data_IF_973904340309
#
_entry.id   IF_973904340309
#
_cell.length_a   1.000
_cell.length_b   1.000
_cell.length_c   1.000
_cell.angle_alpha   90.00
_cell.angle_beta   90.00
_cell.angle_gamma   90.00
#
_symmetry.space_group_name_H-M   'P 1'
#
loop_
_entity.id
_entity.type
_entity.pdbx_description
1 polymer ?
#
# COMPACT_ATOMS: atom_id res chain seq x y z
N UNK A 1 10.24 8.03 40.78
CA UNK A 1 8.94 8.65 41.07
C UNK A 1 8.74 10.21 40.69
N UNK A 2 9.31 10.63 39.52
CA UNK A 2 9.59 11.48 38.95
C UNK A 2 9.34 11.40 37.02
N UNK A 3 9.20 10.16 36.57
CA UNK A 3 9.06 10.26 35.36
C UNK A 3 8.04 9.66 35.19
N UNK A 4 7.03 9.78 35.70
CA UNK A 4 5.39 9.69 34.74
C UNK A 4 4.41 11.28 34.83
N UNK A 5 5.30 11.91 35.60
CA UNK A 5 4.43 13.40 35.60
C UNK A 5 5.02 14.23 34.45
N UNK A 6 6.27 14.08 33.55
CA UNK A 6 6.77 14.72 32.17
C UNK A 6 6.05 14.13 30.74
N UNK A 7 5.39 12.72 31.65
CA UNK A 7 4.40 11.84 30.37
C UNK A 7 3.34 12.37 29.94
N UNK A 8 2.60 12.69 31.62
CA UNK A 8 1.18 13.03 31.99
C UNK A 8 1.33 14.24 31.23
N UNK A 9 2.42 15.18 31.38
CA UNK A 9 2.21 16.68 30.61
C UNK A 9 2.27 16.50 29.30
N UNK A 10 3.09 16.04 28.66
CA UNK A 10 3.42 15.92 27.38
C UNK A 10 2.27 15.55 26.65
N UNK A 11 1.19 14.37 27.08
CA UNK A 11 0.32 14.09 26.64
C UNK A 11 -0.59 15.04 26.70
N UNK A 12 -0.93 15.58 28.16
CA UNK A 12 -1.98 16.92 28.47
C UNK A 12 -1.68 18.07 27.41
N UNK A 13 -0.40 18.54 27.21
CA UNK A 13 -0.38 19.70 26.01
C UNK A 13 -0.25 18.86 24.64
N UNK A 14 -0.34 17.91 24.16
CA UNK A 14 -0.88 17.48 22.76
C UNK A 14 -2.35 17.56 22.47
N UNK A 15 -3.12 17.19 23.57
CA UNK A 15 -4.38 16.98 23.37
C UNK A 15 -4.91 18.40 23.41
N UNK A 16 -4.75 18.72 24.66
CA UNK A 16 -5.31 20.32 24.62
C UNK A 16 -4.91 21.38 22.84
N UNK A 17 -3.84 21.18 22.82
CA UNK A 17 -3.26 21.74 20.96
C UNK A 17 -4.75 21.36 20.06
N UNK A 18 -5.01 20.01 20.43
CA UNK A 18 -6.19 19.73 19.01
C UNK A 18 -7.12 19.88 19.71
N UNK A 19 -7.70 20.41 20.68
CA UNK A 19 -8.71 20.81 20.79
C UNK A 19 -8.87 22.26 20.84
N UNK A 20 -7.84 23.60 20.94
CA UNK A 20 -8.36 24.64 20.48
C UNK A 20 -9.24 25.17 19.02
N UNK A 21 -10.29 25.51 18.68
CA UNK A 21 -11.19 26.35 18.17
C UNK A 21 -9.88 27.27 17.80
N UNK A 22 -9.42 28.10 16.34
CA UNK A 22 -9.16 29.36 16.22
C UNK A 22 -9.85 30.23 16.89
N UNK A 23 -9.61 30.76 17.91
CA UNK A 23 -10.29 31.92 18.37
C UNK A 23 -9.19 32.97 17.99
N UNK A 24 -9.71 34.15 16.78
CA UNK A 24 -9.19 35.50 16.61
C UNK A 24 -9.37 36.29 18.19
N UNK A 25 -8.35 36.65 18.46
CA UNK A 25 -8.48 37.28 19.45
C UNK A 25 -9.16 38.91 19.14
N UNK A 26 -9.80 39.45 19.65
CA UNK A 26 -9.75 40.70 20.45
C UNK A 26 -11.05 41.08 21.34
N UNK A 27 -10.48 41.48 22.42
CA UNK A 27 -11.47 42.67 23.34
C UNK A 27 -12.40 42.30 24.71
N UNK A 28 -11.59 41.69 25.91
CA UNK A 28 -12.02 42.63 27.26
C UNK A 28 -13.10 42.08 28.10
N UNK A 29 -12.45 41.61 29.33
CA UNK A 29 -12.72 41.85 30.71
C UNK A 29 -13.55 41.09 31.27
N UNK A 30 -13.30 39.97 32.46
CA UNK A 30 -13.85 39.85 33.48
C UNK A 30 -15.17 38.96 33.35
N UNK A 31 -14.91 37.91 33.81
CA UNK A 31 -16.02 36.74 34.73
C UNK A 31 -15.07 35.46 34.76
N UNK A 32 -14.49 35.23 35.70
CA UNK A 32 -14.02 34.37 36.30
C UNK A 32 -14.31 33.84 37.55
N UNK A 33 -15.61 32.70 36.94
CA UNK A 33 -16.09 31.87 38.13
C UNK A 33 -17.52 31.00 37.51
N UNK A 34 -17.33 30.60 36.49
CA UNK A 34 -18.50 30.11 35.73
C UNK A 34 -18.79 29.09 34.77
N UNK A 35 -17.40 28.04 34.31
CA UNK A 35 -16.63 27.35 33.55
C UNK A 35 -16.66 25.92 34.04
N UNK A 36 -17.23 25.78 34.75
CA UNK A 36 -17.39 24.04 35.88
C UNK A 36 -18.69 23.31 35.76
N UNK A 37 -19.63 24.01 35.25
CA UNK A 37 -20.48 23.59 34.97
C UNK A 37 -20.95 23.28 33.31
N UNK A 38 -20.20 23.44 32.42
CA UNK A 38 -20.38 23.17 30.98
C UNK A 38 -19.78 21.60 31.12
N UNK A 39 -20.98 20.39 31.01
CA UNK A 39 -21.12 19.46 30.68
C UNK A 39 -20.12 18.72 29.57
N UNK A 40 -18.63 19.01 30.00
CA UNK A 40 -17.77 18.52 29.01
C UNK A 40 -17.96 16.81 29.49
N UNK A 41 -17.65 16.05 28.41
CA UNK A 41 -17.22 14.47 28.72
C UNK A 41 -15.98 14.17 29.61
N UNK A 42 -15.56 13.70 30.63
CA UNK A 42 -14.39 13.26 31.23
C UNK A 42 -13.66 13.16 30.18
N UNK A 43 -12.30 13.42 30.33
CA UNK A 43 -11.16 13.44 29.71
C UNK A 43 -10.53 12.07 29.27
N UNK A 44 -10.49 11.44 27.88
CA UNK A 44 -10.14 9.87 27.88
C UNK A 44 -9.06 9.26 28.49
N UNK A 45 -9.03 8.43 28.94
CA UNK A 45 -8.32 7.83 29.90
C UNK A 45 -7.04 7.82 29.11
N UNK A 46 -5.53 8.03 30.01
CA UNK A 46 -4.32 7.65 29.41
C UNK A 46 -4.24 6.66 28.87
N UNK A 47 -5.09 5.10 28.55
CA UNK A 47 -4.61 3.97 27.80
C UNK A 47 -5.69 4.68 26.31
N UNK A 48 -6.59 5.20 26.35
CA UNK A 48 -7.60 4.87 25.66
C UNK A 48 -6.80 6.57 24.78
N UNK A 49 -6.46 7.33 25.38
CA UNK A 49 -5.43 8.73 24.58
C UNK A 49 -4.13 8.21 23.62
N UNK A 50 -3.61 7.10 24.46
CA UNK A 50 -2.16 6.22 23.58
C UNK A 50 -2.98 5.65 22.46
N UNK A 51 -4.19 5.40 22.72
CA UNK A 51 -4.83 4.37 21.31
C UNK A 51 -5.26 5.46 20.31
N UNK A 52 -5.56 6.37 20.48
CA UNK A 52 -6.03 7.73 20.20
C UNK A 52 -4.84 8.12 19.62
N UNK A 53 -3.86 8.76 20.19
CA UNK A 53 -2.22 9.00 19.42
C UNK A 53 -2.30 8.46 18.47
N UNK A 54 -1.60 6.91 18.70
CA UNK A 54 -1.55 5.91 17.96
C UNK A 54 -1.97 5.90 16.44
N UNK A 55 -3.66 5.64 16.61
CA UNK A 55 -4.44 5.59 15.33
C UNK A 55 -4.66 7.19 14.84
N UNK A 56 -3.20 7.60 14.44
CA UNK A 56 -3.81 8.91 13.20
C UNK A 56 -3.57 8.75 11.84
N UNK A 57 -4.10 7.55 11.02
CA UNK A 57 -3.86 7.58 9.95
C UNK A 57 -4.44 8.59 9.14
N UNK A 58 -4.03 9.19 8.06
CA UNK A 58 -4.24 10.55 7.18
C UNK A 58 -5.71 10.04 6.55
N UNK A 59 -7.02 10.63 6.51
CA UNK A 59 -8.36 10.24 6.03
C UNK A 59 -7.82 10.47 4.49
N UNK A 60 -7.18 9.54 3.70
CA UNK A 60 -7.22 10.04 2.25
C UNK A 60 -8.16 8.55 1.68
N UNK A 61 -9.00 8.90 0.91
CA UNK A 61 -9.56 7.26 -0.08
C UNK A 61 -8.16 7.30 -1.40
N UNK A 62 -7.08 8.09 -1.49
CA UNK A 62 -6.74 7.82 -2.39
C UNK A 62 -4.97 7.72 -1.58
N UNK A 63 -5.17 6.61 -2.34
CA UNK A 63 -3.71 5.36 -1.25
C UNK A 63 -2.11 5.98 -2.06
N UNK A 64 -2.23 6.64 -3.19
CA UNK A 64 -1.14 7.35 -3.70
C UNK A 64 -1.09 8.61 -2.71
N UNK A 65 -1.90 9.57 -2.71
CA UNK A 65 -2.16 10.77 -1.62
C UNK A 65 -1.49 10.30 -0.15
N UNK A 66 -2.11 9.12 0.23
CA UNK A 66 -2.15 8.39 1.59
C UNK A 66 -0.37 8.16 2.03
N UNK A 67 0.14 7.67 0.95
CA UNK A 67 1.57 7.03 0.99
C UNK A 67 2.40 8.74 0.97
N UNK A 68 2.06 9.53 0.53
CA UNK A 68 2.65 10.74 0.63
C UNK A 68 2.91 11.72 1.68
N UNK A 69 1.43 11.72 1.85
CA UNK A 69 1.26 12.13 3.30
C UNK A 69 1.91 11.56 4.59
N UNK A 70 1.96 10.55 4.70
CA UNK A 70 2.91 9.20 5.38
C UNK A 70 4.14 9.34 5.13
N UNK A 71 4.88 9.91 4.11
CA UNK A 71 6.03 9.61 4.07
C UNK A 71 6.63 11.45 4.38
N UNK A 72 6.35 12.72 3.87
CA UNK A 72 6.27 13.80 4.75
C UNK A 72 6.07 13.63 6.34
N UNK A 73 5.25 13.05 6.76
CA UNK A 73 4.86 13.07 8.38
C UNK A 73 6.09 12.10 8.68
N UNK A 74 6.38 10.81 8.55
CA UNK A 74 7.40 10.34 8.86
C UNK A 74 9.14 10.93 8.49
N UNK A 75 9.25 11.87 7.97
CA UNK A 75 10.94 12.46 7.88
C UNK A 75 10.84 13.33 8.81
N UNK A 76 9.71 13.63 9.36
CA UNK A 76 9.64 14.57 10.62
C UNK A 76 9.70 13.78 11.85
N UNK A 77 9.43 12.70 11.77
CA UNK A 77 8.80 11.84 13.25
C UNK A 77 10.02 11.72 14.02
N UNK A 78 10.28 11.89 15.26
CA UNK A 78 11.33 11.72 16.35
C UNK A 78 10.98 11.03 17.07
N UNK A 79 9.85 10.17 17.33
CA UNK A 79 9.49 9.32 18.19
C UNK A 79 9.48 7.73 18.28
N UNK A 80 8.69 7.17 15.95
CA UNK A 80 8.31 6.58 15.85
C UNK A 80 6.92 6.16 15.52
N UNK A 81 6.17 7.01 15.86
CA UNK A 81 4.96 6.90 16.45
C UNK A 81 4.16 7.23 14.63
N UNK A 82 4.61 7.94 13.97
CA UNK A 82 4.44 7.68 12.29
C UNK A 82 5.34 6.66 11.60
N UNK A 83 6.34 5.90 12.40
CA UNK A 83 6.82 5.14 11.77
C UNK A 83 6.00 3.60 11.64
N UNK A 84 5.27 3.36 12.80
CA UNK A 84 4.96 1.94 12.99
C UNK A 84 3.15 1.70 11.61
N UNK A 85 3.22 3.09 11.18
CA UNK A 85 2.19 2.92 10.13
C UNK A 85 2.64 2.69 8.78
N UNK A 86 4.13 2.32 8.41
CA UNK A 86 5.18 2.60 7.33
C UNK A 86 4.49 0.95 6.20
N UNK A 87 4.45 0.23 6.99
CA UNK A 87 4.28 -0.94 6.57
C UNK A 87 2.70 -0.90 5.57
N UNK A 88 1.56 -0.46 6.54
CA UNK A 88 0.69 -0.79 6.28
C UNK A 88 -0.11 0.17 5.25
N UNK A 89 0.65 0.89 5.06
CA UNK A 89 0.04 2.49 4.43
C UNK A 89 0.88 2.30 3.34
N UNK A 90 1.89 1.05 3.14
CA UNK A 90 2.46 0.78 1.58
C UNK A 90 2.01 -0.53 1.25
N UNK A 91 1.13 -1.30 1.68
CA UNK A 91 0.70 -2.54 1.67
C UNK A 91 -0.56 -1.99 0.92
N UNK A 92 -1.32 -0.38 1.10
CA UNK A 92 -2.38 -0.51 0.59
C UNK A 92 -2.01 0.09 -0.57
N UNK A 93 -0.98 1.01 -0.68
CA UNK A 93 -0.82 1.47 -1.90
C UNK A 93 -0.25 0.77 -3.08
N UNK A 94 1.11 -0.50 -2.64
CA UNK A 94 1.35 -1.70 -3.33
C UNK A 94 0.37 -2.06 -4.26
N UNK A 95 -1.27 -2.51 -3.59
CA UNK A 95 -2.56 -3.20 -3.90
C UNK A 95 -2.75 -2.58 -4.63
N UNK A 96 -3.24 -0.98 -4.47
CA UNK A 96 -3.44 -0.03 -5.78
C UNK A 96 -2.94 -0.34 -7.11
N UNK A 97 -1.28 0.15 -6.73
CA UNK A 97 -0.34 0.18 -7.69
C UNK A 97 -0.60 -1.28 -8.70
N UNK A 98 -0.90 -2.22 -8.12
CA UNK A 98 -0.76 -3.56 -8.83
C UNK A 98 -2.01 -4.11 -9.37
N UNK A 99 -3.15 -3.61 -8.90
CA UNK A 99 -4.58 -3.33 -9.68
C UNK A 99 -4.30 -2.86 -11.16
N UNK A 100 -3.75 -1.36 -11.08
CA UNK A 100 -3.56 -0.54 -12.08
C UNK A 100 -2.73 -1.06 -13.06
N UNK A 101 -1.45 -1.50 -12.74
CA UNK A 101 -0.87 -2.73 -13.58
C UNK A 101 -0.89 -3.52 -14.37
N UNK A 102 -2.00 -4.50 -13.63
CA UNK A 102 -2.91 -5.52 -14.34
C UNK A 102 -3.52 -5.27 -14.95
N UNK A 103 -4.72 -4.25 -14.94
CA UNK A 103 -5.71 -3.29 -15.95
C UNK A 103 -4.98 -3.11 -16.90
N UNK A 104 -3.56 -1.95 -16.63
CA UNK A 104 -3.25 -1.75 -18.34
C UNK A 104 -2.23 -3.15 -19.18
N UNK A 105 -1.72 -4.10 -18.37
CA UNK A 105 -1.46 -5.47 -18.78
C UNK A 105 -2.18 -5.68 -19.38
N UNK A 106 -3.23 -6.05 -18.95
CA UNK A 106 -4.57 -6.71 -19.56
C UNK A 106 -5.22 -5.95 -20.88
N UNK A 107 -5.09 -4.63 -20.73
CA UNK A 107 -5.46 -3.65 -22.05
C UNK A 107 -4.50 -3.68 -22.99
N UNK A 108 -3.08 -3.56 -22.69
CA UNK A 108 -2.12 -3.81 -23.61
C UNK A 108 -1.80 -5.18 -24.17
N UNK A 109 -2.01 -6.28 -23.92
CA UNK A 109 -1.85 -7.62 -24.27
C UNK A 109 -3.29 -7.73 -24.72
N UNK A 110 -4.40 -7.41 -24.45
CA UNK A 110 -5.56 -7.22 -25.61
C UNK A 110 -4.89 -6.08 -26.96
N UNK A 111 -4.66 -5.30 -26.52
CA UNK A 111 -4.54 -4.70 -28.27
C UNK A 111 -3.20 -5.53 -29.05
N UNK A 112 -2.27 -6.03 -28.32
CA UNK A 112 -1.14 -6.65 -28.98
C UNK A 112 -1.61 -7.97 -30.09
N UNK A 113 -2.90 -8.71 -29.05
CA UNK A 113 -3.50 -10.40 -29.90
C UNK A 113 -2.03 -11.24 -29.73
N UNK A 114 -1.92 -11.81 -30.95
CA UNK A 114 -0.80 -12.74 -31.32
C UNK A 114 0.32 -12.21 -32.09
N UNK A 115 0.43 -10.28 -32.16
CA UNK A 115 1.22 -9.57 -32.60
C UNK A 115 2.68 -10.12 -31.26
N UNK A 116 3.82 -9.61 -32.33
CA UNK A 116 5.08 -9.50 -31.55
C UNK A 116 5.63 -11.10 -30.79
N UNK A 117 5.02 -12.42 -31.95
CA UNK A 117 5.23 -13.83 -31.16
C UNK A 117 4.74 -13.74 -29.36
N UNK A 118 3.52 -13.23 -29.42
CA UNK A 118 2.67 -13.53 -28.40
C UNK A 118 3.34 -12.81 -27.40
N UNK A 119 4.47 -11.77 -27.31
CA UNK A 119 5.08 -11.27 -25.97
C UNK A 119 4.20 -10.98 -24.77
N UNK A 120 2.88 -10.52 -25.37
CA UNK A 120 1.52 -10.00 -24.17
C UNK A 120 1.46 -11.11 -23.40
N UNK A 121 1.40 -12.03 -23.76
CA UNK A 121 1.37 -13.32 -22.63
C UNK A 121 2.38 -13.16 -21.37
N UNK A 122 3.83 -13.00 -22.02
CA UNK A 122 4.49 -13.18 -20.88
C UNK A 122 4.38 -11.47 -20.16
N UNK A 123 4.14 -10.70 -20.58
CA UNK A 123 3.23 -9.60 -19.90
C UNK A 123 2.44 -9.72 -18.50
N UNK A 124 1.14 -10.55 -19.14
CA UNK A 124 0.07 -11.51 -18.48
C UNK A 124 0.59 -12.14 -17.71
N UNK A 125 1.71 -13.34 -17.55
CA UNK A 125 2.40 -13.68 -16.86
C UNK A 125 2.80 -13.14 -15.37
N UNK A 126 3.56 -11.98 -16.01
CA UNK A 126 4.29 -10.94 -14.72
C UNK A 126 3.35 -10.80 -14.08
N UNK A 127 2.75 -9.84 -14.71
CA UNK A 127 1.51 -9.21 -13.79
C UNK A 127 1.06 -10.54 -12.94
N UNK A 128 0.35 -11.65 -13.41
CA UNK A 128 -0.30 -12.24 -12.48
C UNK A 128 0.47 -12.86 -10.93
N UNK A 129 2.15 -13.06 -11.35
CA UNK A 129 3.13 -13.31 -10.75
C UNK A 129 3.28 -12.42 -9.50
N UNK A 130 3.15 -11.00 -10.01
CA UNK A 130 3.07 -9.77 -8.81
C UNK A 130 1.15 -9.90 -8.23
N UNK A 131 0.38 -10.54 -8.68
CA UNK A 131 -0.41 -10.69 -7.73
C UNK A 131 -0.46 -11.44 -6.51
N UNK A 132 -0.07 -12.49 -6.79
CA UNK A 132 0.14 -13.70 -5.80
C UNK A 132 1.37 -12.90 -4.59
N UNK A 133 1.91 -11.65 -5.25
CA UNK A 133 3.01 -10.84 -4.11
C UNK A 133 1.96 -9.93 -3.23
N UNK A 134 0.87 -9.77 -3.26
CA UNK A 134 -0.44 -8.69 -2.60
C UNK A 134 -0.28 -9.06 -1.20
N UNK A 135 -0.29 -10.49 -0.91
CA UNK A 135 0.12 -10.78 0.31
C UNK A 135 1.11 -10.77 1.04
N UNK A 136 1.92 -9.72 0.83
CA UNK A 136 3.28 -9.31 1.48
C UNK A 136 2.61 -9.63 3.27
N UNK A 137 3.61 -10.35 4.20
CA UNK A 137 3.15 -9.91 5.43
C UNK A 137 2.61 -8.55 6.13
N UNK A 138 1.98 -8.14 7.19
CA UNK A 138 1.81 -7.24 8.17
C UNK A 138 2.53 -7.30 8.98
N UNK A 139 3.18 -6.24 9.44
CA UNK A 139 4.40 -5.99 10.19
C UNK A 139 3.80 -5.47 11.41
N UNK A 140 3.60 -5.63 12.80
CA UNK A 140 3.65 -4.73 13.71
C UNK A 140 5.10 -5.06 14.30
N UNK A 141 5.06 -3.17 14.79
CA UNK A 141 6.33 -3.25 15.63
C UNK A 141 5.42 -2.13 16.82
N UNK A 142 6.27 -2.06 17.75
CA UNK A 142 5.79 -0.97 18.80
C UNK A 142 6.83 0.37 18.20
N UNK A 143 6.72 1.50 18.93
CA UNK A 143 7.23 2.67 18.44
C UNK A 143 8.54 2.30 19.33
N UNK A 144 8.27 1.59 20.55
CA UNK A 144 9.96 2.06 21.15
C UNK A 144 11.30 1.11 20.79
N UNK A 145 10.63 0.14 20.35
CA UNK A 145 11.21 -1.54 19.39
C UNK A 145 11.76 -0.49 18.39
N UNK A 146 11.13 0.64 16.97
CA UNK A 146 11.66 0.73 16.74
C UNK A 146 12.47 2.17 16.76
N UNK A 147 12.75 2.48 17.53
CA UNK A 147 13.41 3.69 18.70
C UNK A 147 14.72 2.74 19.15
N UNK A 148 14.56 1.75 20.03
CA UNK A 148 15.60 0.83 21.04
C UNK A 148 16.32 0.51 19.95
N UNK A 149 16.06 -0.46 18.47
CA UNK A 149 16.87 -0.73 17.79
C UNK A 149 17.29 0.01 16.59
N UNK A 150 17.21 1.26 16.82
CA UNK A 150 17.76 2.64 15.74
C UNK A 150 17.33 2.20 14.38
N UNK A 151 15.83 1.66 14.51
CA UNK A 151 15.24 1.17 12.80
C UNK A 151 14.44 2.70 12.41
N UNK A 152 14.04 3.92 13.28
CA UNK A 152 13.25 4.71 13.06
C UNK A 152 14.40 5.35 10.83
N UNK A 153 15.35 6.17 11.71
CA UNK A 153 16.34 6.62 10.11
C UNK A 153 16.32 5.50 9.27
N UNK A 154 16.53 4.39 9.39
CA UNK A 154 16.49 3.54 8.39
C UNK A 154 15.41 3.54 7.58
N UNK A 155 14.69 3.34 8.21
CA UNK A 155 13.07 3.24 8.00
C UNK A 155 12.74 5.25 6.90
N UNK A 156 13.14 5.94 7.27
CA UNK A 156 12.98 6.99 6.84
C UNK A 156 13.59 6.81 5.12
N UNK A 157 14.64 6.53 5.56
CA UNK A 157 16.17 6.23 4.38
C UNK A 157 15.25 5.41 2.82
N UNK A 158 14.40 4.36 3.80
CA UNK A 158 13.98 3.17 2.87
C UNK A 158 12.37 3.84 2.00
N UNK A 159 11.78 4.95 2.72
CA UNK A 159 10.49 5.39 2.33
C UNK A 159 10.86 6.20 1.47
N UNK A 160 11.34 7.34 1.90
CA UNK A 160 12.20 8.43 0.56
C UNK A 160 13.02 7.64 -0.69
N UNK A 161 13.38 6.46 -0.84
CA UNK A 161 13.79 5.69 -1.68
C UNK A 161 12.63 4.91 -2.60
N UNK A 162 11.48 4.27 -1.91
CA UNK A 162 10.20 4.08 -1.88
C UNK A 162 9.45 5.30 -2.85
N UNK A 163 9.25 6.04 -2.19
CA UNK A 163 8.97 7.42 -3.19
C UNK A 163 9.43 7.87 -4.52
N UNK A 164 10.78 8.03 -4.23
CA UNK A 164 11.75 7.95 -5.70
C UNK A 164 11.16 6.79 -6.66
N UNK A 165 11.04 5.62 -6.54
CA UNK A 165 10.74 4.92 -7.55
C UNK A 165 9.43 5.09 -7.74
N UNK A 166 8.72 5.09 -6.67
CA UNK A 166 6.64 5.60 -7.45
C UNK A 166 6.87 6.74 -8.39
N UNK A 167 7.20 7.83 -8.22
CA UNK A 167 7.00 8.65 -8.91
C UNK A 167 7.75 8.43 -9.94
N UNK A 168 8.74 7.66 -10.45
CA UNK A 168 9.27 7.45 -11.64
C UNK A 168 8.68 6.33 -12.10
N UNK A 169 7.57 5.80 -11.37
CA UNK A 169 6.40 4.49 -12.04
C UNK A 169 5.46 4.94 -12.56
N UNK A 170 5.15 6.39 -12.31
CA UNK A 170 3.69 7.34 -12.12
C UNK A 170 4.07 7.43 -13.76
N UNK A 171 5.52 8.03 -13.50
CA UNK A 171 5.51 8.89 -15.31
C UNK A 171 5.79 8.18 -15.96
N UNK A 172 6.24 6.72 -15.93
CA UNK A 172 6.13 5.59 -17.12
C UNK A 172 4.82 4.93 -16.76
N UNK A 173 3.70 5.45 -16.39
CA UNK A 173 2.69 4.26 -16.46
C UNK A 173 1.93 5.61 -17.12
N UNK A 174 1.72 6.64 -16.84
CA UNK A 174 1.22 7.68 -17.64
C UNK A 174 1.58 7.50 -18.92
N UNK A 175 3.27 7.51 -19.18
CA UNK A 175 3.63 7.59 -20.89
C UNK A 175 2.91 6.27 -21.55
N UNK A 176 2.79 5.11 -20.67
CA UNK A 176 2.52 4.08 -21.05
C UNK A 176 0.90 4.11 -21.84
N UNK A 177 0.01 4.46 -20.63
CA UNK A 177 -1.66 4.83 -21.13
C UNK A 177 -1.85 5.95 -22.26
N UNK A 178 -1.17 7.00 -22.49
CA UNK A 178 -1.46 7.77 -23.03
C UNK A 178 -1.15 7.40 -24.76
N UNK A 179 0.39 6.09 -24.59
CA UNK A 179 0.65 5.80 -26.03
C UNK A 179 -0.30 4.32 -26.23
N UNK A 180 -0.75 3.82 -25.46
CA UNK A 180 -1.84 3.23 -25.55
C UNK A 180 -2.95 3.29 -26.50
N UNK A 181 -3.49 4.68 -25.58
CA UNK A 181 -4.93 5.76 -26.24
C UNK A 181 -4.46 5.98 -27.46
N UNK A 182 -3.44 6.65 -27.53
CA UNK A 182 -2.81 7.24 -29.27
C UNK A 182 -2.74 5.70 -30.03
N UNK A 183 -2.38 4.34 -30.06
CA UNK A 183 -2.40 3.53 -30.74
C UNK A 183 -3.87 3.17 -31.07
N UNK A 184 -5.00 3.08 -30.12
CA UNK A 184 -6.22 2.84 -30.00
C UNK A 184 -7.05 3.89 -30.81
N UNK A 185 -6.76 5.19 -30.84
CA UNK A 185 -7.36 6.38 -31.42
C UNK A 185 -7.00 6.34 -32.83
N UNK A 186 -5.56 6.14 -33.05
CA UNK A 186 -5.37 6.01 -34.29
C UNK A 186 -5.48 4.76 -35.09
N UNK A 187 -6.02 3.66 -34.35
CA UNK A 187 -5.83 2.42 -35.18
C UNK A 187 -7.07 1.97 -34.53
N UNK A 188 -8.48 2.02 -34.54
CA UNK A 188 -9.38 1.41 -33.98
C UNK A 188 -9.54 0.15 -34.26
N UNK A 189 -10.03 -0.89 -33.99
CA UNK A 189 -9.63 -2.66 -33.63
C UNK A 189 -10.46 -2.73 -34.70
N UNK A 190 -10.38 -3.20 -35.87
CA UNK A 190 -10.89 -3.44 -37.02
C UNK A 190 -11.81 -4.47 -37.06
N UNK A 191 -12.58 -4.68 -36.55
CA UNK A 191 -13.88 -5.54 -37.38
C UNK A 191 -13.53 -5.94 -38.43
N UNK A 192 -13.34 -7.56 -38.49
CA UNK A 192 -12.58 -8.61 -39.65
C UNK A 192 -12.92 -7.87 -41.00
N UNK A 193 -13.90 -7.31 -41.58
CA UNK A 193 -14.28 -6.91 -43.10
C UNK A 193 -13.02 -5.80 -43.17
N UNK A 194 -12.89 -4.81 -42.34
CA UNK A 194 -11.57 -3.72 -42.88
C UNK A 194 -10.40 -4.15 -42.84
N UNK A 195 -9.48 -5.79 -42.78
CA UNK A 195 -8.42 -5.93 -42.97
C UNK A 195 -7.96 -6.07 -44.16
N UNK A 196 -8.72 -5.92 -45.35
CA UNK A 196 -8.04 -5.59 -46.62
C UNK A 196 -8.23 -4.65 -47.38
N UNK A 197 -8.42 -3.75 -46.69
CA UNK A 197 -7.99 -1.88 -47.51
C UNK A 197 -6.71 -1.41 -46.25
N UNK A 198 -6.53 -2.11 -45.08
CA UNK A 198 -5.29 -1.62 -44.37
C UNK A 198 -4.16 -2.58 -44.63
N UNK A 199 -3.95 -2.87 -46.01
CA UNK A 199 -2.59 -3.07 -46.52
C UNK A 199 -1.91 -1.85 -46.91
N UNK A 200 -1.77 -1.07 -46.52
CA UNK A 200 -0.89 0.39 -46.82
C UNK A 200 0.57 0.93 -45.99
N UNK A 201 0.85 0.09 -45.04
CA UNK A 201 1.58 -0.31 -44.22
C UNK A 201 2.04 -1.20 -43.14
N UNK A 202 1.86 -2.63 -43.11
CA UNK A 202 1.86 -3.05 -42.19
C UNK A 202 3.54 -3.00 -41.58
N UNK A 203 3.89 -2.29 -41.45
CA UNK A 203 5.59 -2.34 -40.92
C UNK A 203 4.63 -0.59 -39.94
N UNK A 204 4.34 0.00 -40.11
CA UNK A 204 4.01 1.23 -39.02
C UNK A 204 3.15 0.71 -37.50
N UNK A 205 1.90 -0.43 -38.06
CA UNK A 205 1.73 -0.52 -37.01
C UNK A 205 2.68 -1.70 -36.02
N UNK A 206 3.39 -2.16 -36.12
CA UNK A 206 4.57 -2.54 -35.63
C UNK A 206 5.13 -1.98 -34.61
N UNK A 207 5.68 -0.70 -35.16
CA UNK A 207 6.37 -0.14 -34.88
C UNK A 207 5.99 0.96 -33.47
N UNK A 208 4.46 1.05 -33.47
CA UNK A 208 4.18 1.07 -32.31
C UNK A 208 3.78 0.30 -31.03
N UNK A 209 3.27 -1.00 -31.74
CA UNK A 209 3.28 -2.18 -30.77
C UNK A 209 4.25 -2.28 -30.33
N UNK A 210 5.76 -2.47 -31.04
CA UNK A 210 7.31 -2.43 -30.36
C UNK A 210 7.27 -1.26 -29.55
N UNK A 211 7.32 -0.25 -29.46
CA UNK A 211 7.46 1.09 -28.27
C UNK A 211 6.28 0.84 -27.30
N UNK A 212 5.34 0.77 -27.87
CA UNK A 212 4.59 0.15 -26.47
C UNK A 212 4.54 -1.32 -25.23
N UNK A 213 5.31 -2.33 -25.86
CA UNK A 213 6.19 -3.49 -25.13
C UNK A 213 7.33 -2.77 -24.18
N UNK A 214 7.92 -1.70 -25.34
CA UNK A 214 9.39 -0.76 -24.73
C UNK A 214 8.70 -0.20 -23.64
N UNK A 215 7.87 0.81 -23.57
CA UNK A 215 7.12 1.38 -22.45
C UNK A 215 6.53 0.48 -21.37
N UNK A 216 5.54 -0.14 -21.82
CA UNK A 216 5.17 -1.94 -20.80
C UNK A 216 6.46 -2.54 -19.99
N UNK A 217 7.41 -2.45 -20.71
CA UNK A 217 8.79 -3.41 -20.24
C UNK A 217 9.36 -2.52 -19.11
N UNK A 218 9.67 -1.27 -19.72
CA UNK A 218 10.42 -0.32 -18.43
C UNK A 218 9.39 -0.08 -17.36
N UNK A 219 7.69 -0.01 -17.31
CA UNK A 219 7.10 0.07 -16.42
C UNK A 219 7.14 -0.76 -15.61
N UNK A 220 6.82 -2.05 -15.98
CA UNK A 220 7.48 -3.30 -15.04
C UNK A 220 8.71 -3.32 -14.30
N UNK A 221 9.59 -3.20 -14.79
CA UNK A 221 10.93 -3.21 -14.71
C UNK A 221 11.33 -1.92 -13.54
N UNK A 222 10.05 -0.68 -13.41
CA UNK A 222 9.92 0.17 -12.52
C UNK A 222 9.22 -0.43 -11.43
N UNK A 223 8.28 -1.16 -11.58
CA UNK A 223 7.46 -1.86 -10.44
C UNK A 223 7.94 -2.97 -9.48
N UNK A 224 9.40 -3.25 -10.45
CA UNK A 224 10.34 -4.60 -9.72
C UNK A 224 10.89 -3.72 -8.69
N UNK A 225 11.52 -2.56 -9.43
CA UNK A 225 12.53 -2.08 -8.37
C UNK A 225 11.82 -1.39 -6.97
N UNK A 226 10.73 -1.06 -7.32
CA UNK A 226 9.48 -0.70 -6.26
C UNK A 226 9.18 -1.45 -5.19
N UNK A 227 9.05 -3.09 -5.41
CA UNK A 227 8.93 -3.98 -5.19
C UNK A 227 9.94 -4.70 -4.25
N UNK A 228 10.84 -4.55 -4.78
CA UNK A 228 12.54 -4.81 -4.38
C UNK A 228 13.14 -4.18 -3.04
N UNK A 229 12.92 -2.75 -3.07
CA UNK A 229 13.12 -1.62 -1.58
C UNK A 229 12.19 -1.70 -1.09
N UNK A 230 10.69 -2.07 -1.40
CA UNK A 230 10.01 -2.80 0.01
C UNK A 230 10.23 -4.14 0.46
N UNK A 231 10.64 -5.01 -0.29
CA UNK A 231 11.26 -6.67 0.19
C UNK A 231 12.49 -6.07 1.23
N UNK A 232 13.01 -5.04 0.80
CA UNK A 232 14.28 -4.40 1.81
C UNK A 232 14.52 -4.14 3.09
N UNK A 233 13.20 -3.48 3.09
CA UNK A 233 12.54 -2.25 3.88
C UNK A 233 11.95 -3.68 5.41
N UNK A 234 11.19 -4.53 4.52
CA UNK A 234 10.76 -5.81 5.61
C UNK A 234 11.97 -6.24 5.82
N UNK A 235 12.83 -6.69 5.24
CA UNK A 235 14.21 -7.19 5.77
C UNK A 235 15.35 -6.63 6.36
N UNK A 236 14.83 -5.18 7.17
CA UNK A 236 15.08 -4.58 7.94
C UNK A 236 15.05 -5.39 9.38
N UNK A 237 13.38 -5.15 9.12
CA UNK A 237 12.66 -5.30 10.82
C UNK A 237 12.70 -6.71 11.04
N UNK A 238 13.35 -7.93 9.86
CA UNK A 238 12.88 -9.20 10.18
C UNK A 238 14.69 -9.39 10.67
N UNK A 239 15.49 -8.84 10.02
CA UNK A 239 16.50 -8.59 10.51
C UNK A 239 16.51 -8.46 12.28
N UNK A 240 16.05 -7.51 13.02
CA UNK A 240 15.59 -7.40 14.41
C UNK A 240 14.93 -8.52 14.81
N UNK A 241 14.35 -8.82 14.05
CA UNK A 241 12.87 -10.24 14.71
C UNK A 241 13.86 -11.65 15.42
N UNK A 242 15.33 -11.74 14.76
CA UNK A 242 16.11 -13.01 15.06
C UNK A 242 16.50 -13.05 16.49
N UNK A 243 16.64 -10.92 17.34
CA UNK A 243 17.01 -10.87 18.48
C UNK A 243 16.22 -11.60 19.14
N UNK A 244 16.79 -12.35 19.91
CA UNK A 244 16.25 -13.73 20.76
C UNK A 244 15.50 -12.41 22.43
N UNK A 245 15.22 -11.05 22.63
CA UNK A 245 15.16 -10.25 23.21
C UNK A 245 13.41 -9.74 23.26
N UNK A 246 13.47 -9.91 21.94
CA UNK A 246 12.17 -9.67 21.52
C UNK A 246 10.96 -10.84 21.58
N UNK A 247 9.90 -10.56 21.76
CA UNK A 247 8.85 -11.02 21.85
C UNK A 247 7.90 -11.14 20.60
N UNK A 248 8.00 -12.08 20.51
CA UNK A 248 6.87 -12.60 18.91
C UNK A 248 5.65 -13.30 19.18
N UNK A 249 5.00 -12.14 18.81
CA UNK A 249 3.59 -12.26 18.54
C UNK A 249 2.69 -12.80 17.33
N UNK A 250 4.01 -13.05 16.46
CA UNK A 250 3.49 -13.63 14.94
C UNK A 250 2.34 -14.62 15.28
N UNK A 251 2.62 -16.02 15.51
CA UNK A 251 1.66 -16.77 15.78
C UNK A 251 0.27 -16.48 16.69
N UNK A 252 0.58 -15.86 17.92
CA UNK A 252 -0.68 -15.67 18.35
C UNK A 252 -1.89 -14.73 17.20
N UNK A 253 -1.13 -13.70 16.39
CA UNK A 253 -1.65 -12.75 15.84
C UNK A 253 -2.35 -13.89 15.07
N UNK A 254 -1.85 -14.21 14.10
CA UNK A 254 -2.12 -15.11 12.54
C UNK A 254 -3.48 -16.09 13.36
N UNK A 255 -3.06 -16.48 14.61
CA UNK A 255 -4.91 -17.17 14.74
C UNK A 255 -5.68 -16.56 15.45
N UNK A 256 -5.49 -15.60 15.42
CA UNK A 256 -6.84 -14.49 15.73
C UNK A 256 -6.87 -13.81 14.82
N UNK A 257 -6.03 -13.77 13.49
CA UNK A 257 -6.51 -13.28 11.93
C UNK A 257 -7.41 -14.11 11.51
N UNK A 258 -7.03 -15.62 11.55
CA UNK A 258 -8.02 -16.73 10.91
C UNK A 258 -9.03 -16.96 11.40
N UNK A 259 -9.25 -16.82 12.93
CA UNK A 259 -10.31 -16.77 13.86
C UNK A 259 -11.44 -15.91 13.59
N UNK A 260 -10.98 -14.28 13.32
CA UNK A 260 -11.67 -13.32 13.22
C UNK A 260 -12.42 -13.61 11.66
N UNK A 261 -11.11 -14.05 10.48
CA UNK A 261 -11.84 -14.08 9.54
C UNK A 261 -13.18 -14.86 8.87
N UNK A 262 -12.90 -16.18 9.97
CA UNK A 262 -14.06 -17.31 10.19
C UNK A 262 -15.06 -16.76 10.51
N UNK A 263 -15.13 -15.17 11.31
CA UNK A 263 -16.32 -15.01 11.83
C UNK A 263 -16.69 -13.63 11.12
N UNK A 264 -16.55 -13.02 9.93
CA UNK A 264 -16.76 -12.23 9.56
C UNK A 264 -18.34 -12.39 8.07
N UNK A 265 -18.60 -13.92 8.35
CA UNK A 265 -19.71 -13.81 7.52
C UNK A 265 -21.13 -13.76 8.91
N UNK A 266 -21.18 -12.95 9.60
CA UNK A 266 -22.26 -12.51 10.39
C UNK A 266 -22.37 -10.95 10.21
N UNK A 267 -24.08 -10.98 10.52
CA UNK A 267 -24.53 -9.83 9.68
C UNK A 267 -24.66 -8.69 11.45
N UNK A 268 -24.42 -7.22 10.76
CA UNK A 268 -24.78 -6.36 11.79
C UNK A 268 -25.82 -5.95 12.63
N UNK A 269 -25.77 -5.51 13.55
CA UNK A 269 -27.10 -5.51 14.75
C UNK A 269 -26.48 -4.08 14.93
N UNK A 270 -27.99 -3.85 15.27
CA UNK A 270 -27.81 -2.19 16.15
C UNK A 270 -27.22 -2.75 17.18
N UNK A 271 -26.46 -1.64 17.58
CA UNK A 271 -25.47 -1.45 19.07
C UNK A 271 -25.20 0.01 19.25
N UNK A 272 -25.44 1.20 20.12
CA UNK A 272 -25.53 1.81 20.32
C UNK A 272 -24.41 2.04 21.11
N UNK A 273 -23.16 2.78 21.20
CA UNK A 273 -22.16 3.00 22.08
C UNK A 273 -22.04 4.60 22.54
N UNK A 274 -22.16 4.66 23.41
CA UNK A 274 -22.13 5.62 24.26
C UNK A 274 -20.99 6.84 23.79
N UNK A 275 -19.28 5.92 23.92
CA UNK A 275 -18.54 7.16 23.68
C UNK A 275 -17.65 5.80 23.18
N UNK A 276 -16.52 6.15 22.10
CA UNK A 276 -15.62 5.65 21.71
C UNK A 276 -14.75 4.24 22.68
N UNK A 277 -14.51 5.23 23.44
CA UNK A 277 -13.83 4.55 24.66
C UNK A 277 -14.30 2.98 25.01
N UNK A 278 -15.42 3.28 25.19
CA UNK A 278 -16.65 2.15 25.78
C UNK A 278 -16.84 1.36 24.58
N UNK A 279 -16.36 1.52 23.33
CA UNK A 279 -16.69 0.71 22.33
C UNK A 279 -15.27 -0.34 21.81
N UNK A 280 -14.07 0.68 21.96
CA UNK A 280 -12.89 -0.03 22.18
C UNK A 280 -12.83 -0.94 23.46
N UNK A 281 -13.07 -0.91 24.47
CA UNK A 281 -13.05 -1.60 25.82
C UNK A 281 -14.03 -2.76 25.82
N UNK A 282 -15.14 -2.48 25.40
CA UNK A 282 -16.04 -3.56 24.99
C UNK A 282 -15.58 -4.44 23.42
N UNK A 283 -14.78 -4.42 22.96
CA UNK A 283 -14.71 -4.87 21.40
C UNK A 283 -13.04 -5.80 21.96
N UNK A 284 -12.20 -5.33 22.89
CA UNK A 284 -10.94 -6.11 23.66
C UNK A 284 -11.47 -6.90 24.47
N UNK A 285 -12.52 -7.00 25.25
CA UNK A 285 -13.30 -8.01 26.16
C UNK A 285 -13.84 -8.98 25.41
N UNK A 286 -14.20 -8.83 24.07
CA UNK A 286 -14.69 -9.99 23.24
C UNK A 286 -13.22 -10.59 23.10
N UNK A 287 -13.00 -9.89 22.53
CA UNK A 287 -11.34 -10.45 21.61
C UNK A 287 -10.43 -11.48 22.96
N UNK A 288 -10.66 -10.86 23.77
CA UNK A 288 -10.07 -11.68 25.58
C UNK A 288 -11.11 -12.92 25.50
N UNK A 289 -12.43 -12.95 25.11
CA UNK A 289 -13.33 -13.96 25.77
C UNK A 289 -13.23 -14.85 24.87
N UNK A 290 -12.50 -14.33 23.34
CA UNK A 290 -12.86 -15.56 21.99
C UNK A 290 -14.03 -15.55 21.67
N UNK A 291 -15.01 -14.17 21.42
CA UNK A 291 -16.02 -13.46 20.95
C UNK A 291 -15.79 -13.11 19.86
N UNK A 292 -15.51 -13.52 19.17
CA UNK A 292 -14.90 -13.11 17.43
C UNK A 292 -16.25 -12.39 16.90
N UNK A 293 -16.92 -13.50 16.56
CA UNK A 293 -18.17 -12.80 15.96
C UNK A 293 -19.20 -11.70 16.65
N UNK A 294 -18.77 -11.65 17.71
CA UNK A 294 -19.27 -10.11 18.52
C UNK A 294 -18.48 -9.02 18.14
N UNK A 295 -16.99 -9.71 18.34
CA UNK A 295 -15.80 -8.37 18.07
C UNK A 295 -15.90 -8.13 16.57
N UNK A 296 -16.00 -8.54 15.55
CA UNK A 296 -16.52 -8.05 13.94
C UNK A 296 -17.77 -7.68 14.00
N UNK A 297 -18.68 -7.46 14.31
CA UNK A 297 -20.07 -7.02 14.62
C UNK A 297 -19.75 -5.29 15.16
N UNK A 298 -18.91 -5.62 16.38
CA UNK A 298 -18.91 -4.27 17.00
C UNK A 298 -18.44 -3.30 16.33
N UNK A 299 -16.99 -3.76 15.58
CA UNK A 299 -16.31 -2.72 15.10
C UNK A 299 -16.73 -2.24 13.07
N UNK A 300 -17.55 -3.15 13.27
CA UNK A 300 -18.97 -2.94 11.44
C UNK A 300 -19.34 -1.78 11.77
N UNK A 301 -20.61 -1.77 13.42
CA UNK A 301 -21.02 -0.66 14.04
C UNK A 301 -20.30 0.75 14.39
N UNK A 302 -19.43 0.32 14.90
CA UNK A 302 -18.57 1.49 15.17
C UNK A 302 -17.81 2.52 14.28
N UNK A 303 -17.26 1.68 12.93
CA UNK A 303 -17.10 2.29 12.00
C UNK A 303 -17.89 2.78 11.08
N UNK A 304 -19.70 2.80 11.57
CA UNK A 304 -20.55 3.51 11.20
C UNK A 304 -21.10 4.55 11.72
N UNK A 305 -20.33 4.94 13.14
CA UNK A 305 -20.18 5.38 13.94
C UNK A 305 -19.44 6.84 14.23
N UNK A 306 -18.26 5.93 14.22
CA UNK A 306 -16.79 6.96 13.82
C UNK A 306 -16.23 6.19 12.62
N UNK A 307 -16.19 6.90 11.63
CA UNK A 307 -15.83 6.11 10.01
C UNK A 307 -14.11 6.31 9.92
N UNK A 308 -13.14 7.12 11.06
CA UNK A 308 -11.92 7.40 11.23
C UNK A 308 -11.32 6.93 12.38
N UNK A 309 -9.90 7.23 12.80
CA UNK A 309 -9.26 7.01 13.65
C UNK A 309 -9.04 5.17 14.00
N UNK A 310 -9.56 4.81 15.74
CA UNK A 310 -9.54 3.99 16.83
C UNK A 310 -9.62 2.78 15.56
N UNK A 311 -11.13 3.22 14.95
CA UNK A 311 -12.11 2.07 14.52
C UNK A 311 -11.76 1.77 12.43
N UNK A 312 -10.66 1.93 12.34
CA UNK A 312 -9.93 2.31 10.86
C UNK A 312 -10.91 2.96 9.69
N UNK A 313 -10.19 3.13 8.38
CA UNK A 313 -10.88 3.88 7.19
C UNK A 313 -11.83 3.02 6.38
N UNK A 314 -11.85 3.45 5.33
CA UNK A 314 -12.29 2.93 3.95
C UNK A 314 -11.50 1.87 3.93
N UNK A 315 -10.10 2.03 3.76
CA UNK A 315 -8.95 1.44 3.15
C UNK A 315 -8.51 0.30 3.93
N UNK A 316 -9.00 0.19 5.08
CA UNK A 316 -8.63 -0.97 6.29
C UNK A 316 -10.23 -1.98 6.04
N UNK A 317 -9.67 -3.46 5.98
CA UNK A 317 -10.51 -4.53 6.42
C UNK A 317 -10.98 -4.79 8.26
N UNK A 318 -12.45 -4.85 8.27
CA UNK A 318 -12.45 -4.56 9.54
C UNK A 318 -11.65 -6.08 10.61
N UNK A 319 -11.03 -7.15 9.95
CA UNK A 319 -10.49 -8.12 10.64
C UNK A 319 -8.70 -7.19 11.29
N UNK A 320 -8.37 -6.46 10.14
CA UNK A 320 -7.01 -5.25 10.27
C UNK A 320 -7.11 -4.89 11.45
N UNK A 321 -8.12 -3.70 11.44
CA UNK A 321 -8.51 -2.98 12.35
C UNK A 321 -8.46 -3.37 13.69
N UNK A 322 -8.89 -4.94 13.82
CA UNK A 322 -9.40 -5.77 15.22
C UNK A 322 -7.20 -6.02 15.83
N UNK A 323 -7.00 -6.03 14.54
CA UNK A 323 -5.90 -7.22 15.08
C UNK A 323 -5.12 -5.80 15.05
N UNK A 324 -5.19 -4.53 14.79
CA UNK A 324 -4.33 -3.59 15.13
C UNK A 324 -4.62 -2.71 16.83
N UNK A 325 -6.10 -2.84 16.69
CA UNK A 325 -6.65 -2.39 18.80
C UNK A 325 -5.55 -3.64 19.50
N UNK A 326 -5.65 -5.07 19.19
CA UNK A 326 -5.39 -6.13 19.82
C UNK A 326 -3.84 -5.59 20.02
N UNK A 327 -3.22 -5.90 19.02
CA UNK A 327 -1.58 -5.49 19.28
C UNK A 327 -1.25 -4.46 19.96
N UNK A 328 -1.76 -3.08 19.75
CA UNK A 328 -1.56 -2.12 20.45
C UNK A 328 -1.95 -2.22 21.67
N UNK A 329 -3.01 -2.90 22.50
CA UNK A 329 -3.10 -3.11 23.81
C UNK A 329 -2.44 -4.09 24.45
N UNK A 330 -2.03 -5.30 23.66
CA UNK A 330 -0.89 -6.02 24.12
C UNK A 330 0.29 -5.02 24.49
N UNK A 331 1.01 -4.61 23.85
CA UNK A 331 1.95 -3.95 24.10
C UNK A 331 2.51 -2.24 24.69
N UNK A 332 1.07 -1.69 24.96
CA UNK A 332 1.13 -0.70 25.92
C UNK A 332 1.75 -0.94 27.00
N UNK A 333 3.06 0.07 27.29
CA UNK A 333 4.15 -0.23 27.95
C UNK A 333 5.08 -1.57 28.24
N UNK A 334 4.86 -1.68 27.72
CA UNK A 334 5.81 -3.25 27.09
C UNK A 334 6.70 -2.34 25.24
N UNK A 335 8.23 -2.90 25.85
CA UNK A 335 9.45 -2.85 24.85
C UNK A 335 9.80 -3.98 24.36
N UNK A 336 9.71 -3.87 23.05
CA UNK A 336 10.73 -4.88 22.56
C UNK A 336 9.31 -6.32 21.81
N UNK A 337 8.35 -6.12 20.91
CA UNK A 337 7.16 -6.79 20.97
C UNK A 337 7.20 -6.56 19.17
N UNK A 338 7.29 -7.59 18.48
CA UNK A 338 7.20 -7.90 16.95
C UNK A 338 6.20 -8.83 16.92
N UNK A 339 5.65 -8.74 15.62
CA UNK A 339 4.86 -9.79 15.03
C UNK A 339 4.48 -9.73 13.40
N UNK A 340 4.64 -10.80 12.88
CA UNK A 340 4.86 -10.97 11.40
C UNK A 340 3.47 -11.56 10.85
N UNK A 341 2.70 -11.31 10.38
CA UNK A 341 1.10 -11.94 9.99
C UNK A 341 0.86 -11.79 8.91
N UNK A 342 0.66 -13.18 8.24
CA UNK A 342 0.74 -13.62 6.30
C UNK A 342 1.57 -13.92 5.83
N UNK A 343 1.22 -13.92 4.51
CA UNK A 343 2.22 -15.37 3.72
C UNK A 343 3.46 -15.36 4.05
N UNK A 344 3.90 -16.66 4.44
CA UNK A 344 5.78 -16.94 4.40
C UNK A 344 6.69 -16.94 3.28
N UNK A 345 5.95 -16.46 1.87
CA UNK A 345 6.01 -16.89 0.74
C UNK A 345 7.50 -15.77 0.83
N UNK A 346 8.84 -17.13 0.62
CA UNK A 346 10.29 -15.95 0.05
C UNK A 346 9.95 -14.88 -1.28
N UNK A 347 9.58 -13.76 -0.49
CA UNK A 347 9.72 -12.34 -1.40
C UNK A 347 10.57 -12.42 -2.68
N UNK A 348 12.12 -12.72 -1.80
CA UNK A 348 13.01 -12.76 -2.86
C UNK A 348 12.89 -13.97 -3.79
N UNK A 349 12.63 -15.17 -3.64
CA UNK A 349 12.03 -16.53 -4.75
C UNK A 349 11.55 -15.57 -6.41
N UNK A 350 10.39 -14.60 -5.39
CA UNK A 350 9.65 -14.20 -6.23
C UNK A 350 10.06 -12.84 -6.99
N UNK A 351 10.77 -12.34 -6.33
CA UNK A 351 11.68 -11.03 -6.90
C UNK A 351 12.37 -11.92 -8.22
N UNK A 352 13.27 -12.88 -7.88
CA UNK A 352 13.70 -13.76 -8.60
C UNK A 352 13.21 -14.25 -10.23
N UNK A 353 12.28 -14.83 -9.75
CA UNK A 353 11.27 -15.04 -10.64
C UNK A 353 10.60 -13.84 -12.16
N UNK A 354 10.43 -13.24 -11.00
CA UNK A 354 9.90 -11.34 -11.77
C UNK A 354 11.46 -11.43 -12.68
N UNK A 355 12.37 -10.98 -11.71
CA UNK A 355 13.39 -10.90 -12.88
C UNK A 355 13.85 -11.35 -13.93
N UNK A 356 13.85 -12.72 -13.79
CA UNK A 356 14.03 -13.80 -14.83
C UNK A 356 13.22 -13.39 -16.63
N UNK A 357 11.75 -13.26 -16.08
CA UNK A 357 10.37 -13.25 -16.87
C UNK A 357 11.10 -11.34 -17.51
N UNK A 358 11.63 -10.83 -16.33
CA UNK A 358 12.05 -9.58 -17.31
C UNK A 358 12.80 -9.49 -18.31
N UNK A 359 13.72 -10.61 -18.05
CA UNK A 359 15.11 -10.85 -18.88
C UNK A 359 14.69 -11.13 -20.43
N UNK A 360 13.20 -12.21 -20.05
CA UNK A 360 12.57 -12.96 -21.03
C UNK A 360 11.92 -11.70 -22.58
N UNK A 361 11.51 -11.06 -21.24
CA UNK A 361 10.77 -10.19 -22.31
C UNK A 361 11.61 -9.13 -23.13
N UNK A 362 12.61 -8.87 -22.21
CA UNK A 362 13.67 -7.52 -22.79
C UNK A 362 14.34 -8.76 -24.13
N UNK A 363 14.29 -9.67 -24.10
CA UNK A 363 15.21 -10.67 -25.14
C UNK A 363 14.16 -10.75 -26.16
N UNK A 364 12.81 -10.81 -26.01
CA UNK A 364 11.68 -10.74 -27.21
C UNK A 364 11.60 -9.50 -28.06
N UNK A 365 11.73 -8.38 -27.24
CA UNK A 365 11.95 -7.38 -27.69
C UNK A 365 12.69 -7.23 -28.50
N UNK A 366 13.90 -7.14 -28.33
CA UNK A 366 15.23 -7.02 -28.77
C UNK A 366 15.63 -8.02 -30.02
N UNK A 367 14.84 -8.98 -29.75
CA UNK A 367 15.01 -9.76 -31.22
C UNK A 367 13.56 -9.15 -32.34
N UNK A 368 12.64 -8.65 -31.40
CA UNK A 368 11.84 -8.03 -32.53
C UNK A 368 11.91 -6.84 -32.79
N UNK A 369 12.74 -6.06 -32.29
CA UNK A 369 13.87 -5.11 -32.93
C UNK A 369 15.10 -5.71 -33.73
N UNK A 370 15.71 -6.63 -33.85
CA UNK A 370 16.24 -7.30 -34.99
C UNK A 370 15.97 -7.88 -36.15
N UNK A 371 14.95 -8.71 -36.00
CA UNK A 371 14.02 -8.59 -37.24
C UNK A 371 13.73 -7.56 -38.44
N UNK A 372 13.67 -6.35 -37.47
CA UNK A 372 13.92 -4.89 -38.34
C UNK A 372 14.87 -4.55 -39.35
N UNK A 373 16.15 -4.83 -39.08
CA UNK A 373 17.19 -4.66 -39.35
C UNK A 373 17.73 -5.10 -41.01
N UNK A 374 17.00 -6.85 -40.79
CA UNK A 374 17.37 -7.67 -41.36
C UNK A 374 16.76 -7.62 -42.95
N UNK A 375 15.57 -6.77 -42.37
CA UNK A 375 13.82 -6.55 -43.58
C UNK A 375 14.35 -5.53 -44.53
N UNK A 376 15.43 -3.91 -43.68
CA UNK A 376 15.49 -3.14 -44.38
C UNK A 376 16.67 -3.22 -45.28
N UNK A 377 17.69 -4.48 -44.97
CA UNK A 377 18.88 -4.74 -45.52
C UNK A 377 18.63 -5.56 -46.78
N UNK A 378 17.32 -6.61 -47.28
CA UNK A 378 17.15 -6.77 -48.43
C UNK A 378 17.05 -6.33 -49.69
N UNK A 379 18.44 -6.18 -50.54
CA UNK A 379 18.12 -5.45 -51.78
C UNK A 379 16.94 -5.41 -52.45
N UNK A 380 16.24 -4.66 -53.17
CA UNK A 380 15.03 -5.27 -53.92
C UNK A 380 15.76 -6.21 -55.13
N UNK A 381 15.52 -7.15 -55.47
CA UNK A 381 16.07 -8.17 -56.49
C UNK A 381 15.19 -7.88 -57.11
N UNK A 382 14.24 -7.31 -57.90
CA UNK A 382 13.07 -6.40 -58.68
C UNK A 382 13.96 -5.93 -59.83
N UNK A 383 15.11 -5.26 -59.97
CA UNK A 383 15.85 -4.80 -60.94
C UNK A 383 17.25 -5.53 -62.02
N UNK A 384 16.48 -6.76 -62.25
CA UNK A 384 17.55 -7.09 -63.36
C UNK A 384 16.80 -7.77 -64.28
N UNK A 385 15.88 -7.35 -65.43
CA UNK A 385 15.07 -7.74 -66.58
C UNK A 385 14.83 -6.61 -67.64
N UNK A 386 15.25 -7.06 -68.94
CA UNK A 386 15.03 -6.63 -69.96
C UNK A 386 15.26 -4.86 -70.21
N UNK A 387 16.19 -4.55 -71.06
CA UNK A 387 16.08 -4.07 -72.56
C UNK A 387 17.27 -4.17 -73.23
N UNK A 388 17.08 -5.21 -73.62
CA UNK A 388 17.97 -5.56 -75.75
C UNK A 388 18.70 -3.91 -75.67
#
# INVERSE_FOLDING_TARGET
MLKTSLWEMIVFFFVVSSFLPCVSGDSLRDDVDDLEDLGFPPPPSPFFSAILAAFQPTVCDDAEEAWRCHVNQLVTDSDGSCAVYTFQVFSSLFKNIQGKFCTLTTDVATYLGEGLRGIGSKFLRSSQMLTTCSDCPTIYIDADTIMSYGLLEKMKFSALELQEYLDTYNTKEEAAVVWLRNCRDTFPSVTMLLCLVIQRNPLFNVFQQLELCQRLYKLHFQLLLLFQSYCSLIGQVHAISSVPELLNMSRELTNLKTSLQAAEAAVASDLDFQTSEAAVQAILECLKNHEFTKAVRYIQECRRQWPSGVFGGSSETEVQTLLNIYFRHQTLGQTGTIALVGSRQDLSLICSKLLELNGEIRDMIRRAQGYRVVTTYLPDSSVSGTSL
#
